data_IF_250122879661
#
_entry.id   IF_250122879661
#
_cell.length_a   1.000
_cell.length_b   1.000
_cell.length_c   1.000
_cell.angle_alpha   90.00
_cell.angle_beta   90.00
_cell.angle_gamma   90.00
#
_symmetry.space_group_name_H-M   'P 1'
#
loop_
_entity.id
_entity.type
_entity.pdbx_description
1 polymer ?
#
# COMPACT_ATOMS: atom_id res chain seq x y z
N UNK A 1 -29.06 -45.59 9.07
CA UNK A 1 -28.32 -45.63 7.45
C UNK A 1 -27.26 -45.64 7.73
N UNK A 2 -27.00 -47.31 6.52
CA UNK A 2 -25.36 -47.64 6.23
C UNK A 2 -24.82 -46.39 5.36
N UNK A 3 -23.60 -46.27 5.86
CA UNK A 3 -23.25 -45.52 4.88
C UNK A 3 -22.41 -45.88 3.18
N UNK A 4 -22.86 -45.30 2.24
CA UNK A 4 -22.80 -46.13 0.89
C UNK A 4 -21.34 -46.50 0.25
N UNK A 5 -21.51 -47.49 -0.08
CA UNK A 5 -19.89 -48.27 -0.59
C UNK A 5 -18.92 -47.63 -1.06
N UNK A 6 -19.27 -46.41 -1.85
CA UNK A 6 -17.89 -45.50 -2.51
C UNK A 6 -18.86 -43.84 -2.35
N UNK A 7 -18.30 -43.03 -2.40
CA UNK A 7 -18.50 -41.19 -1.76
C UNK A 7 -19.02 -41.06 -3.07
N UNK A 8 -18.69 -41.79 -4.45
CA UNK A 8 -19.51 -41.61 -6.09
C UNK A 8 -20.69 -41.85 -6.09
N UNK A 9 -21.23 -42.66 -5.20
CA UNK A 9 -22.62 -43.34 -5.42
C UNK A 9 -23.44 -42.48 -4.12
N UNK A 10 -22.90 -41.06 -3.44
CA UNK A 10 -23.62 -40.56 -2.52
C UNK A 10 -24.30 -39.25 -3.84
N UNK A 11 -25.02 -38.68 -2.83
CA UNK A 11 -26.00 -37.12 -3.88
C UNK A 11 -25.00 -36.14 -3.58
N UNK A 12 -24.99 -35.04 -4.25
CA UNK A 12 -23.96 -34.15 -3.74
C UNK A 12 -24.48 -33.13 -2.88
N UNK A 13 -23.36 -32.81 -2.28
CA UNK A 13 -23.86 -31.85 -1.19
C UNK A 13 -24.81 -30.51 -1.63
N UNK A 14 -25.93 -30.35 -0.85
CA UNK A 14 -26.46 -29.27 -0.88
C UNK A 14 -25.89 -28.36 -0.10
N UNK A 15 -25.98 -26.98 -0.38
CA UNK A 15 -25.06 -25.64 0.47
C UNK A 15 -26.20 -25.42 1.42
N UNK A 16 -26.03 -25.81 2.72
CA UNK A 16 -27.29 -25.05 4.11
C UNK A 16 -27.05 -23.76 4.13
N UNK A 17 -28.11 -22.41 3.72
CA UNK A 17 -27.84 -21.03 3.68
C UNK A 17 -28.07 -20.83 5.04
N UNK A 18 -27.94 -22.04 6.00
CA UNK A 18 -27.66 -21.83 7.32
C UNK A 18 -26.62 -21.19 7.90
N UNK A 19 -25.82 -21.82 7.37
CA UNK A 19 -24.24 -21.38 7.66
C UNK A 19 -23.42 -20.90 6.71
N UNK A 20 -24.12 -19.90 5.92
CA UNK A 20 -23.44 -18.56 4.82
C UNK A 20 -23.97 -17.82 6.09
N UNK A 21 -22.31 -17.15 6.33
CA UNK A 21 -22.14 -15.69 6.70
C UNK A 21 -21.70 -14.49 5.88
N UNK A 22 -22.39 -13.90 5.20
CA UNK A 22 -22.08 -13.19 4.11
C UNK A 22 -20.59 -11.91 4.78
N UNK A 23 -20.88 -11.90 5.72
CA UNK A 23 -20.10 -10.61 6.46
C UNK A 23 -19.10 -11.43 6.84
N UNK A 24 -18.65 -12.59 7.01
CA UNK A 24 -17.50 -13.34 7.10
C UNK A 24 -16.65 -13.53 5.90
N UNK A 25 -17.45 -13.74 5.09
CA UNK A 25 -17.05 -14.23 3.67
C UNK A 25 -16.33 -12.39 2.97
N UNK A 26 -16.97 -11.16 3.42
CA UNK A 26 -16.74 -10.24 2.84
C UNK A 26 -15.44 -9.95 3.38
N UNK A 27 -15.60 -10.22 4.47
CA UNK A 27 -13.84 -9.68 5.58
C UNK A 27 -13.22 -10.54 4.84
N UNK A 28 -12.97 -11.92 5.30
CA UNK A 28 -12.29 -12.75 5.00
C UNK A 28 -11.27 -12.98 3.00
N UNK A 29 -12.34 -12.58 2.26
CA UNK A 29 -12.16 -11.95 1.03
C UNK A 29 -11.30 -10.74 1.17
N UNK A 30 -11.91 -9.97 1.99
CA UNK A 30 -10.60 -8.43 2.05
C UNK A 30 -9.50 -8.76 2.32
N UNK A 31 -9.32 -9.77 3.43
CA UNK A 31 -8.14 -9.95 4.21
C UNK A 31 -7.20 -11.08 2.99
N UNK A 32 -7.97 -11.55 2.08
CA UNK A 32 -7.40 -12.27 0.87
C UNK A 32 -6.52 -11.61 -0.03
N UNK A 33 -7.19 -10.25 -0.64
CA UNK A 33 -6.91 -9.20 -0.99
C UNK A 33 -5.51 -9.04 -0.75
N UNK A 34 -6.00 -8.77 0.39
CA UNK A 34 -4.06 -7.93 1.32
C UNK A 34 -2.86 -8.61 0.91
N UNK A 35 -3.08 -10.21 1.68
CA UNK A 35 -2.39 -10.75 1.20
C UNK A 35 -1.56 -11.60 -0.29
N UNK A 36 -2.08 -11.01 -0.92
CA UNK A 36 -1.84 -11.41 -2.72
C UNK A 36 -1.41 -9.88 -2.71
N UNK A 37 -2.08 -8.81 -2.43
CA UNK A 37 -0.56 -7.48 -2.60
C UNK A 37 0.23 -7.32 -1.96
N UNK A 38 0.17 -8.00 -0.96
CA UNK A 38 1.13 -8.41 0.05
C UNK A 38 2.18 -9.18 -0.27
N UNK A 39 1.90 -9.92 -0.79
CA UNK A 39 2.95 -11.10 -1.91
C UNK A 39 3.26 -10.31 -3.07
N UNK A 40 2.79 -9.65 -3.80
CA UNK A 40 2.90 -9.05 -4.84
C UNK A 40 4.26 -8.02 -4.83
N UNK A 41 3.90 -7.13 -3.42
CA UNK A 41 4.67 -6.31 -2.97
C UNK A 41 6.15 -6.66 -2.69
N UNK A 42 6.43 -7.71 -2.12
CA UNK A 42 7.43 -8.63 -1.50
C UNK A 42 7.87 -9.28 -3.22
N UNK A 43 7.48 -9.85 -3.83
CA UNK A 43 7.66 -10.20 -5.30
C UNK A 43 8.90 -8.60 -5.98
N UNK A 44 7.40 -7.72 -6.10
CA UNK A 44 8.20 -6.39 -6.59
C UNK A 44 9.47 -5.81 -6.10
N UNK A 45 9.70 -5.89 -4.57
CA UNK A 45 10.77 -5.74 -4.11
C UNK A 45 12.15 -6.83 -3.79
N UNK A 46 12.02 -7.88 -4.61
CA UNK A 46 12.80 -9.14 -4.67
C UNK A 46 13.17 -9.57 -3.05
N UNK A 47 11.85 -9.73 -2.36
CA UNK A 47 12.09 -10.46 -1.04
C UNK A 47 11.78 -11.31 -0.65
N UNK A 48 12.09 -12.55 -0.36
CA UNK A 48 11.85 -14.05 -0.24
C UNK A 48 10.78 -14.08 0.85
N UNK A 49 9.65 -15.03 0.65
CA UNK A 49 8.39 -14.92 1.39
C UNK A 49 9.05 -15.51 2.80
N UNK A 50 9.90 -16.35 2.88
CA UNK A 50 10.54 -16.40 3.93
C UNK A 50 11.15 -15.83 5.03
N UNK A 51 12.13 -14.66 4.30
CA UNK A 51 12.40 -13.49 5.05
C UNK A 51 11.42 -12.76 5.97
N UNK A 52 11.48 -12.64 6.85
CA UNK A 52 10.75 -11.67 7.92
C UNK A 52 10.78 -10.10 7.52
N UNK A 53 9.57 -9.09 7.25
CA UNK A 53 9.66 -8.14 7.06
C UNK A 53 9.24 -7.35 8.78
N UNK A 54 9.94 -6.92 9.15
CA UNK A 54 9.35 -5.54 10.13
C UNK A 54 8.14 -4.93 10.33
N UNK A 55 7.64 -4.82 9.51
CA UNK A 55 6.13 -3.43 8.87
C UNK A 55 5.99 -3.76 7.97
N UNK A 56 4.53 -3.95 7.60
CA UNK A 56 3.48 -3.49 6.89
C UNK A 56 2.41 -2.33 6.71
N UNK A 57 2.33 -1.69 5.77
CA UNK A 57 1.05 -0.93 5.81
C UNK A 57 -0.10 -1.39 5.56
N UNK A 58 -1.30 -0.60 5.59
CA UNK A 58 -2.27 -1.57 4.75
C UNK A 58 -3.41 0.10 4.90
N UNK A 59 -3.73 0.11 4.02
CA UNK A 59 -4.89 1.12 3.37
C UNK A 59 -6.21 0.56 2.63
N UNK A 60 -7.52 0.40 3.44
CA UNK A 60 -8.36 0.04 3.06
C UNK A 60 -9.68 0.95 3.60
N UNK A 61 -11.07 0.54 3.13
CA UNK A 61 -11.89 1.06 3.22
C UNK A 61 -12.46 1.18 4.79
N UNK A 62 -11.68 -0.34 5.32
CA UNK A 62 -12.19 -0.49 6.52
C UNK A 62 -11.34 -1.29 6.73
N UNK A 63 -10.72 -0.93 8.52
CA UNK A 63 -9.33 -1.65 9.24
C UNK A 63 -10.09 -3.27 9.26
N UNK A 64 -9.31 -4.12 9.06
CA UNK A 64 -9.09 -5.76 9.69
C UNK A 64 -8.69 -5.80 11.23
N UNK A 65 -9.60 -5.73 12.20
CA UNK A 65 -8.97 -5.90 13.18
C UNK A 65 -8.88 -7.62 14.04
N UNK A 66 -8.15 -7.68 14.87
CA UNK A 66 -8.24 -9.17 15.70
C UNK A 66 -7.92 -10.16 14.52
N UNK A 67 -8.65 -11.36 14.58
CA UNK A 67 -8.21 -12.55 13.64
C UNK A 67 -7.50 -12.43 12.50
N UNK A 68 -8.46 -11.56 11.52
CA UNK A 68 -7.76 -11.60 10.08
C UNK A 68 -6.56 -10.72 10.11
N UNK A 69 -6.20 -9.54 11.20
CA UNK A 69 -4.87 -8.91 11.23
C UNK A 69 -3.80 -10.01 11.52
N UNK A 70 -4.07 -10.87 12.41
CA UNK A 70 -2.82 -12.46 12.70
C UNK A 70 -2.99 -13.14 11.56
N UNK A 71 -3.91 -13.25 10.73
CA UNK A 71 -3.82 -14.43 9.65
C UNK A 71 -3.01 -13.73 8.32
N UNK A 72 -3.27 -12.62 8.22
CA UNK A 72 -2.38 -11.33 7.14
C UNK A 72 -0.98 -11.65 7.70
N UNK A 73 -0.39 -11.41 8.52
CA UNK A 73 0.28 -11.22 9.70
C UNK A 73 1.07 -12.39 9.60
N UNK A 74 1.06 -13.35 9.52
CA UNK A 74 1.06 -14.92 9.67
C UNK A 74 1.66 -15.32 7.99
N UNK A 75 0.76 -14.95 7.29
CA UNK A 75 0.79 -15.52 5.61
C UNK A 75 1.73 -14.62 5.04
N UNK A 76 2.11 -13.13 5.49
CA UNK A 76 2.92 -12.30 4.77
C UNK A 76 3.92 -12.49 5.60
N UNK A 77 4.16 -13.35 6.81
CA UNK A 77 5.50 -12.94 7.33
C UNK A 77 6.02 -12.01 7.71
N UNK A 78 5.22 -11.00 8.51
CA UNK A 78 5.46 -9.59 9.18
C UNK A 78 5.27 -9.74 10.11
N UNK A 79 6.07 -8.92 11.54
CA UNK A 79 6.15 -8.82 12.64
C UNK A 79 5.00 -7.71 13.04
N UNK A 80 4.22 -6.47 12.42
CA UNK A 80 3.67 -5.67 12.84
C UNK A 80 3.06 -5.25 11.12
N UNK A 81 1.11 -4.92 11.34
CA UNK A 81 0.23 -4.62 10.64
C UNK A 81 -0.07 -3.99 10.98
N UNK A 82 -0.04 -2.72 10.05
CA UNK A 82 -0.86 -1.24 10.83
C UNK A 82 -1.83 -0.45 9.91
N UNK A 83 -3.03 -0.63 9.86
CA UNK A 83 -3.87 -0.01 8.78
C UNK A 83 -3.85 1.81 9.02
N UNK A 84 -3.52 2.39 7.90
CA UNK A 84 -3.56 3.79 7.78
C UNK A 84 -4.78 4.35 6.64
N UNK A 85 -4.98 5.43 7.04
CA UNK A 85 -6.23 6.43 6.70
C UNK A 85 -5.30 7.09 5.58
N UNK A 86 -4.21 6.94 5.17
CA UNK A 86 -3.80 7.83 4.02
C UNK A 86 -2.45 7.37 3.27
N UNK A 87 -2.00 7.30 1.61
CA UNK A 87 -1.06 7.08 1.31
C UNK A 87 0.07 7.61 1.85
N UNK A 88 0.16 9.08 2.29
CA UNK A 88 1.33 9.90 2.80
C UNK A 88 2.46 8.72 3.92
N UNK A 89 2.01 7.96 4.36
CA UNK A 89 3.23 7.03 4.94
C UNK A 89 4.16 6.27 3.95
N UNK A 90 3.81 5.92 3.01
CA UNK A 90 4.51 5.04 2.36
C UNK A 90 5.02 5.27 0.24
N UNK A 91 4.22 6.47 0.14
CA UNK A 91 4.04 7.63 -1.35
C UNK A 91 4.61 8.85 -1.19
N UNK A 92 5.80 8.98 -1.57
CA UNK A 92 6.13 9.87 -1.52
C UNK A 92 5.76 10.85 -3.07
N UNK A 93 5.21 12.24 -2.84
CA UNK A 93 4.95 13.19 -3.81
C UNK A 93 5.80 13.99 -4.71
N UNK A 94 6.22 13.79 -5.68
CA UNK A 94 7.12 15.21 -6.61
C UNK A 94 6.18 15.98 -7.08
N UNK A 95 6.10 17.09 -6.79
CA UNK A 95 5.25 17.91 -8.42
C UNK A 95 6.66 18.98 -9.06
N UNK A 96 6.18 19.20 -9.79
CA UNK A 96 6.39 19.59 -11.36
C UNK A 96 5.30 20.50 -11.71
N UNK A 97 5.83 22.02 -12.79
CA UNK A 97 4.81 22.58 -13.19
C UNK A 97 4.62 21.89 -14.42
N UNK A 98 3.67 22.16 -14.81
CA UNK A 98 3.18 21.60 -16.11
C UNK A 98 3.37 23.30 -16.73
N UNK A 99 4.22 22.59 -17.90
CA UNK A 99 4.67 24.05 -18.82
C UNK A 99 3.47 25.01 -19.51
N UNK A 100 2.88 24.15 -20.18
CA UNK A 100 1.60 24.44 -20.85
C UNK A 100 1.02 25.71 -19.88
N UNK A 101 0.09 25.35 -19.03
CA UNK A 101 -0.65 26.21 -18.05
C UNK A 101 0.34 26.90 -17.41
N UNK A 102 1.00 26.68 -17.06
CA UNK A 102 2.38 27.60 -15.93
C UNK A 102 3.17 28.65 -16.44
N UNK A 103 3.74 28.28 -17.62
CA UNK A 103 4.46 29.22 -18.68
C UNK A 103 3.74 30.46 -19.02
N UNK A 104 2.57 30.55 -19.52
CA UNK A 104 1.97 31.54 -19.82
C UNK A 104 1.62 32.63 -18.72
N UNK A 105 1.04 32.03 -16.97
CA UNK A 105 1.04 32.79 -15.94
C UNK A 105 1.77 33.41 -15.54
N UNK A 106 3.41 32.46 -15.58
CA UNK A 106 4.26 32.79 -14.39
C UNK A 106 5.59 32.30 -15.33
N UNK A 107 5.77 32.79 -16.41
CA UNK A 107 6.76 31.94 -17.18
C UNK A 107 8.36 32.65 -16.77
N UNK A 108 8.25 34.58 -15.94
CA UNK A 108 9.88 34.51 -15.25
C UNK A 108 9.89 33.83 -14.11
N UNK A 109 8.87 33.20 -13.24
CA UNK A 109 9.15 32.62 -11.96
C UNK A 109 9.48 31.00 -12.50
N UNK A 110 8.95 30.36 -13.43
CA UNK A 110 9.41 29.06 -13.94
C UNK A 110 10.56 28.16 -13.27
N UNK A 111 11.93 29.23 -13.23
CA UNK A 111 12.50 28.35 -12.49
C UNK A 111 12.69 28.27 -10.87
N UNK A 112 12.46 29.24 -10.68
CA UNK A 112 11.89 29.03 -9.03
C UNK A 112 10.42 28.72 -8.56
N UNK A 113 9.43 28.46 -8.71
CA UNK A 113 8.69 27.43 -9.20
C UNK A 113 8.96 25.80 -8.96
N UNK A 114 9.94 25.72 -9.64
CA UNK A 114 10.49 24.45 -10.20
C UNK A 114 11.03 24.17 -8.89
N UNK A 115 12.36 25.04 -8.47
CA UNK A 115 12.99 24.97 -6.87
C UNK A 115 12.21 24.54 -5.55
N UNK A 116 11.29 25.86 -5.60
CA UNK A 116 10.05 25.00 -4.77
C UNK A 116 9.68 24.51 -4.90
N UNK A 117 8.90 23.73 -5.41
CA UNK A 117 8.33 22.60 -5.75
C UNK A 117 8.68 21.66 -5.39
N UNK A 118 10.29 21.45 -5.69
CA UNK A 118 11.34 20.38 -5.75
C UNK A 118 11.43 19.89 -3.92
N UNK A 119 11.70 20.85 -2.98
CA UNK A 119 12.18 21.38 -2.25
C UNK A 119 10.68 21.52 -0.62
N UNK A 120 9.49 21.29 -1.52
CA UNK A 120 8.53 20.68 -0.57
C UNK A 120 8.51 19.52 0.16
N UNK A 121 7.90 19.39 1.18
CA UNK A 121 7.29 17.97 1.61
C UNK A 121 5.89 17.22 0.50
N UNK A 122 6.43 16.78 -0.26
CA UNK A 122 5.86 15.89 -0.92
C UNK A 122 4.22 15.35 -0.70
N UNK A 123 3.82 14.91 0.60
CA UNK A 123 2.66 14.21 1.53
C UNK A 123 2.08 15.86 2.03
N UNK A 124 2.85 16.60 2.44
CA UNK A 124 2.40 17.80 3.22
C UNK A 124 1.49 18.68 1.87
N UNK A 125 2.28 18.96 0.88
CA UNK A 125 1.63 19.69 -0.21
C UNK A 125 0.59 19.08 -1.29
N UNK A 126 0.63 17.62 -1.30
CA UNK A 126 -0.47 16.81 -1.78
C UNK A 126 -2.13 16.92 -0.90
N UNK A 127 -1.49 17.07 0.47
CA UNK A 127 -2.72 17.26 1.51
C UNK A 127 -3.37 18.71 1.55
N UNK A 128 -2.32 19.74 1.30
CA UNK A 128 -2.67 20.74 1.04
C UNK A 128 -3.53 21.29 -0.19
N UNK A 129 -3.08 20.72 -1.88
CA UNK A 129 -3.58 20.57 -2.83
C UNK A 129 -5.09 19.85 -2.83
N UNK A 130 -5.45 18.66 -2.16
CA UNK A 130 -6.34 18.16 -1.84
C UNK A 130 -7.50 18.93 -0.76
N UNK A 131 -7.41 19.86 0.04
CA UNK A 131 -8.07 20.23 0.92
C UNK A 131 -8.28 21.67 0.23
N UNK A 132 -7.16 22.44 -0.46
CA UNK A 132 -7.48 23.87 -0.90
C UNK A 132 -7.73 24.12 -2.44
N UNK A 133 -7.70 22.76 -3.02
CA UNK A 133 -7.99 22.84 -4.75
C UNK A 133 -6.36 23.70 -4.99
N UNK A 134 -5.81 24.29 -4.44
CA UNK A 134 -4.50 24.47 -5.20
C UNK A 134 -2.96 25.14 -4.34
N UNK A 135 -2.02 24.76 -4.48
CA UNK A 135 -0.82 25.22 -3.66
C UNK A 135 -0.77 26.67 -3.65
N UNK A 136 -0.46 27.39 -2.53
CA UNK A 136 -0.23 28.64 -2.34
C UNK A 136 1.00 29.40 -1.61
N UNK A 137 2.39 29.79 -2.52
CA UNK A 137 3.36 30.32 -1.99
C UNK A 137 3.94 31.71 -2.30
N UNK A 138 4.90 32.07 -2.23
CA UNK A 138 5.23 33.18 -2.08
C UNK A 138 6.97 33.29 -3.28
N UNK A 139 7.00 33.99 -4.60
CA UNK A 139 8.08 33.76 -4.85
C UNK A 139 8.54 35.76 -5.42
N UNK A 140 10.13 35.46 -4.89
CA UNK A 140 10.04 37.23 -5.43
C UNK A 140 9.14 38.14 -4.29
N UNK A 141 8.28 37.88 -3.83
CA UNK A 141 7.35 38.78 -3.38
C UNK A 141 5.56 39.05 -4.34
N UNK A 142 6.13 37.88 -4.90
CA UNK A 142 4.93 37.75 -5.80
C UNK A 142 4.05 36.55 -5.47
N UNK A 143 2.93 36.83 -4.97
CA UNK A 143 1.49 35.57 -4.77
C UNK A 143 1.81 34.31 -5.93
N UNK A 144 2.06 33.24 -6.09
CA UNK A 144 1.62 31.97 -6.63
C UNK A 144 0.58 31.06 -6.19
N UNK A 145 -0.06 31.15 -7.23
CA UNK A 145 -1.61 29.73 -7.04
C UNK A 145 -1.17 28.74 -7.79
N UNK A 146 -0.99 27.69 -7.88
CA UNK A 146 -1.18 26.16 -8.58
C UNK A 146 -2.44 25.58 -8.51
N UNK A 147 -3.15 25.67 -9.37
CA UNK A 147 -4.32 24.18 -9.44
C UNK A 147 -3.68 23.29 -9.48
N UNK A 148 -4.46 21.78 -9.73
CA UNK A 148 -4.83 20.67 -9.89
C UNK A 148 -3.89 20.73 -11.40
N UNK A 149 -4.37 21.30 -12.36
CA UNK A 149 -4.39 21.47 -13.99
C UNK A 149 -2.69 22.70 -13.95
N UNK A 150 -2.11 23.17 -12.89
CA UNK A 150 -0.96 23.59 -13.45
C UNK A 150 0.33 22.87 -12.84
N UNK A 151 -0.30 21.39 -12.17
CA UNK A 151 1.11 20.50 -11.57
C UNK A 151 1.18 19.55 -12.27
N UNK A 152 1.78 18.79 -12.69
CA UNK A 152 2.46 17.28 -12.80
C UNK A 152 2.58 16.76 -11.58
N UNK A 153 1.61 15.98 -10.77
CA UNK A 153 2.15 15.07 -9.77
C UNK A 153 2.65 13.69 -10.19
N UNK A 154 3.77 13.19 -9.64
CA UNK A 154 4.77 11.95 -9.95
C UNK A 154 4.80 11.44 -8.86
N UNK A 155 3.53 10.58 -8.44
CA UNK A 155 4.08 9.81 -6.82
C UNK A 155 5.17 8.52 -7.12
N UNK A 156 5.94 8.35 -6.29
CA UNK A 156 7.32 7.93 -6.12
C UNK A 156 7.14 6.98 -4.76
N UNK A 157 7.88 5.79 -4.64
CA UNK A 157 7.54 4.83 -3.37
C UNK A 157 8.94 5.51 -2.80
N UNK A 158 8.60 5.80 -1.45
CA UNK A 158 9.03 6.29 -0.59
C UNK A 158 10.50 5.39 -0.13
N UNK A 159 11.93 6.00 -0.12
CA UNK A 159 13.01 4.96 0.20
C UNK A 159 12.84 4.59 1.17
N UNK A 160 13.22 2.95 0.70
CA UNK A 160 12.64 1.97 1.70
C UNK A 160 11.79 0.87 2.21
N UNK A 161 10.38 1.65 1.42
CA UNK A 161 9.20 1.12 1.12
C UNK A 161 9.21 0.71 -0.33
N UNK A 162 7.95 -0.48 -0.92
CA UNK A 162 7.30 -1.08 -1.44
C UNK A 162 5.94 -0.94 -1.33
N UNK A 163 5.31 0.03 -2.30
CA UNK A 163 3.92 -0.22 -2.07
C UNK A 163 3.32 -0.95 -3.55
N UNK A 164 2.05 -1.75 -3.66
CA UNK A 164 1.26 -2.09 -4.96
C UNK A 164 -0.39 -1.60 -4.43
N UNK A 165 -1.13 -1.39 -5.45
CA UNK A 165 -2.35 -0.44 -4.92
C UNK A 165 -3.53 -1.54 -6.03
N UNK A 166 -4.08 -2.32 -5.48
CA UNK A 166 -5.16 -3.07 -6.67
C UNK A 166 -6.63 -2.88 -5.75
N UNK A 167 -7.93 -3.07 -6.34
CA UNK A 167 -8.89 -3.62 -5.35
C UNK A 167 -9.24 -2.39 -4.53
N UNK A 168 -8.98 -1.56 -4.49
CA UNK A 168 -8.82 0.01 -3.35
C UNK A 168 -8.25 -0.31 -2.41
N UNK A 169 -7.49 -1.33 -2.45
CA UNK A 169 -6.75 -1.53 -1.29
C UNK A 169 -4.92 -1.16 -1.32
N UNK A 170 -4.40 -0.54 -0.99
CA UNK A 170 -3.26 -0.03 -0.73
C UNK A 170 -2.49 -1.08 -0.02
N UNK A 171 -1.26 -1.60 -0.36
CA UNK A 171 -0.53 -2.47 0.91
C UNK A 171 1.23 -1.83 0.30
N UNK A 172 1.83 -1.50 1.56
CA UNK A 172 3.15 -1.48 1.26
C UNK A 172 4.06 -1.87 2.63
N UNK A 173 5.18 -2.36 2.42
CA UNK A 173 6.14 -3.00 2.90
C UNK A 173 7.46 -2.45 3.24
N UNK A 174 7.90 -2.31 4.46
CA UNK A 174 9.15 -2.34 4.82
C UNK A 174 10.18 -2.87 4.27
N UNK A 175 10.76 -2.39 3.39
CA UNK A 175 12.04 -3.01 2.98
C UNK A 175 13.39 -3.04 3.51
N UNK A 176 13.09 -1.80 4.86
CA UNK A 176 14.60 -2.15 5.79
C UNK A 176 14.60 -3.42 6.94
N UNK A 177 15.91 -4.00 6.49
CA UNK A 177 15.79 -5.35 6.92
C UNK A 177 16.80 -5.17 7.73
N UNK A 178 16.54 -5.04 9.61
CA UNK A 178 17.52 -5.32 10.34
C UNK A 178 18.27 -6.49 10.36
N UNK A 179 19.54 -6.53 10.89
CA UNK A 179 20.83 -7.88 11.22
C UNK A 179 19.24 -9.04 11.48
N UNK A 180 18.48 -8.90 12.80
CA UNK A 180 18.31 -9.95 12.98
C UNK A 180 16.67 -10.42 12.35
N UNK A 181 16.11 -9.71 11.49
CA UNK A 181 15.24 -10.42 10.73
C UNK A 181 16.57 -11.07 9.69
N UNK A 182 17.63 -10.67 8.92
CA UNK A 182 18.27 -11.07 7.82
C UNK A 182 18.55 -12.65 8.79
N UNK A 183 19.03 -12.77 9.72
CA UNK A 183 19.11 -14.08 10.66
C UNK A 183 17.94 -14.77 10.50
N UNK A 184 16.94 -14.72 11.19
CA UNK A 184 15.94 -15.31 11.39
C UNK A 184 15.42 -15.65 10.17
N UNK A 185 15.77 -15.43 8.92
CA UNK A 185 15.19 -15.48 7.53
C UNK A 185 16.24 -16.28 7.15
N UNK A 186 17.42 -16.66 7.45
CA UNK A 186 18.22 -17.54 7.08
C UNK A 186 17.96 -18.36 8.07
N UNK A 187 17.69 -18.95 8.86
CA UNK A 187 17.33 -19.92 9.96
C UNK A 187 16.00 -20.51 9.58
N UNK A 188 14.89 -19.61 8.78
CA UNK A 188 13.84 -20.27 8.25
C UNK A 188 14.36 -20.99 7.14
N UNK A 189 15.12 -19.83 6.28
CA UNK A 189 15.57 -21.12 5.10
C UNK A 189 16.13 -22.11 4.89
N UNK A 190 16.93 -22.06 6.12
CA UNK A 190 17.87 -24.01 6.81
C UNK A 190 16.43 -25.09 7.12
N UNK A 191 15.92 -24.57 8.07
CA UNK A 191 15.10 -25.34 8.30
C UNK A 191 13.75 -26.26 7.13
N UNK A 192 13.61 -25.28 6.49
CA UNK A 192 12.57 -25.57 5.08
C UNK A 192 13.63 -26.73 4.26
N UNK A 193 15.06 -26.53 4.34
CA UNK A 193 15.61 -27.79 3.74
C UNK A 193 15.86 -28.82 4.02
N UNK A 194 15.56 -28.98 5.36
CA UNK A 194 15.97 -30.20 6.39
C UNK A 194 14.43 -31.26 6.09
N UNK A 195 13.88 -30.07 6.55
CA UNK A 195 11.78 -31.00 6.84
C UNK A 195 11.56 -31.49 4.87
#
# INVERSE_FOLDING_TARGET
KSAPESVHLCDYPIADAAYVDKALEERMNEALNIVVLGRAARNGANIKNRQPLGKMFVRADEALGGEYAEIIRDELNVKELEFVDGEADFVSYNFKPQLKTVGPKYGRFLGKIKEHLASLDGSAAKKELDENGALKFSVDGNEIELGVDDLLIDSVQKEGSFAVSDYGITVAIDTNLTPELIEEGFVREIISKIQ
#
